data_IF_816766351478
#
_entry.id   IF_816766351478
#
_cell.length_a   1.000
_cell.length_b   1.000
_cell.length_c   1.000
_cell.angle_alpha   90.00
_cell.angle_beta   90.00
_cell.angle_gamma   90.00
#
_symmetry.space_group_name_H-M   'P 1'
#
loop_
_entity.id
_entity.type
_entity.pdbx_description
1 polymer ?
#
# COMPACT_ATOMS: atom_id res chain seq x y z
N UNK A 1 0.80 24.37 -6.65
CA UNK A 1 1.88 24.91 -6.15
C UNK A 1 1.26 24.22 -4.28
N UNK A 2 1.86 23.82 -3.70
CA UNK A 2 1.73 23.68 -1.72
C UNK A 2 2.38 24.93 -1.55
N UNK A 3 1.52 26.31 -0.65
CA UNK A 3 1.94 27.26 0.03
C UNK A 3 3.20 26.93 1.24
N UNK A 4 2.90 25.93 1.64
CA UNK A 4 3.46 25.66 2.61
C UNK A 4 4.53 24.30 2.39
N UNK A 5 4.76 24.35 1.49
CA UNK A 5 5.78 23.07 0.73
C UNK A 5 5.42 21.48 1.11
N UNK A 6 6.54 20.63 1.92
CA UNK A 6 6.66 19.61 2.18
C UNK A 6 6.58 19.38 3.94
N UNK A 7 5.57 18.44 3.96
CA UNK A 7 5.39 17.87 6.10
C UNK A 7 5.72 17.02 6.23
N UNK A 8 6.45 16.68 7.03
CA UNK A 8 6.64 15.84 7.94
C UNK A 8 5.65 15.53 9.17
N UNK A 9 5.54 14.33 9.51
CA UNK A 9 4.64 14.07 9.92
C UNK A 9 5.22 12.96 11.11
N UNK A 10 4.82 13.12 12.26
CA UNK A 10 5.22 12.23 13.48
C UNK A 10 4.07 11.19 13.78
N UNK A 11 3.75 10.71 14.04
CA UNK A 11 2.42 9.58 14.62
C UNK A 11 2.50 8.81 15.92
N UNK A 12 2.17 8.53 16.44
CA UNK A 12 2.99 7.54 17.58
C UNK A 12 1.23 7.05 18.23
N UNK A 13 1.21 5.74 17.55
CA UNK A 13 -0.06 4.56 18.40
C UNK A 13 0.56 3.66 19.43
N UNK A 14 1.11 2.13 19.30
CA UNK A 14 1.90 1.75 19.50
C UNK A 14 3.36 1.81 19.28
N UNK A 15 3.50 1.98 18.28
CA UNK A 15 5.18 2.58 17.84
C UNK A 15 5.27 3.74 16.76
N UNK A 16 6.16 4.60 16.90
CA UNK A 16 6.20 5.80 16.18
C UNK A 16 6.34 5.49 15.05
N UNK A 17 5.31 6.34 14.05
CA UNK A 17 5.39 6.35 12.81
C UNK A 17 5.71 7.68 11.83
N UNK A 18 7.15 8.06 11.06
CA UNK A 18 7.39 8.58 10.63
C UNK A 18 6.90 9.07 9.18
N UNK A 19 6.61 10.20 8.62
CA UNK A 19 5.60 9.61 7.43
C UNK A 19 6.33 11.09 6.68
N UNK A 20 6.46 11.54 4.64
CA UNK A 20 6.82 12.58 4.53
C UNK A 20 5.49 13.14 3.82
N UNK A 21 5.05 14.10 3.36
CA UNK A 21 3.63 14.07 2.28
C UNK A 21 3.74 15.25 1.69
N UNK A 22 3.93 15.57 0.62
CA UNK A 22 3.79 16.58 -0.31
C UNK A 22 2.39 17.36 -0.81
N UNK A 23 1.06 16.35 -0.19
CA UNK A 23 -0.35 16.33 -0.36
C UNK A 23 -0.74 18.08 0.13
N UNK A 24 -1.38 19.04 -0.42
CA UNK A 24 -2.25 20.01 0.96
C UNK A 24 -2.86 19.80 1.48
N UNK A 25 -3.91 18.47 1.56
CA UNK A 25 -4.90 17.94 2.36
C UNK A 25 -4.39 17.35 3.89
N UNK A 26 -3.21 17.28 3.52
CA UNK A 26 -2.59 16.24 4.73
C UNK A 26 -2.37 16.89 5.80
N UNK A 27 -3.34 17.40 7.16
CA UNK A 27 -3.04 17.68 7.86
C UNK A 27 -2.65 17.35 9.29
N UNK A 28 -2.07 17.45 10.43
CA UNK A 28 -1.92 17.19 11.31
C UNK A 28 -3.37 16.89 12.49
N UNK A 29 -4.39 16.34 11.77
CA UNK A 29 -5.88 16.30 12.31
C UNK A 29 -6.12 15.11 12.26
N UNK A 30 -6.12 14.30 13.35
CA UNK A 30 -6.64 12.66 13.01
C UNK A 30 -8.05 12.96 12.79
N UNK A 31 -8.39 11.91 11.33
CA UNK A 31 -9.38 11.57 11.01
C UNK A 31 -10.08 10.00 11.59
N UNK A 32 -11.08 10.11 11.64
CA UNK A 32 -11.89 8.73 12.45
C UNK A 32 -11.38 7.35 10.75
N UNK A 33 -11.29 6.49 11.13
CA UNK A 33 -10.72 5.61 10.78
C UNK A 33 -12.35 4.60 9.81
N UNK A 34 -13.21 5.15 10.58
CA UNK A 34 -14.60 4.39 10.49
C UNK A 34 -14.54 2.80 11.13
N UNK A 35 -13.35 2.64 11.78
CA UNK A 35 -13.07 1.35 12.47
C UNK A 35 -13.28 1.51 14.15
N UNK A 36 -13.72 0.61 14.71
CA UNK A 36 -13.73 0.87 16.31
C UNK A 36 -12.86 -0.41 16.63
N UNK A 37 -11.66 0.33 17.79
CA UNK A 37 -10.90 -1.13 18.61
C UNK A 37 -11.83 -1.92 18.90
N UNK A 38 -11.91 -3.43 18.63
CA UNK A 38 -12.63 -4.29 19.31
C UNK A 38 -12.42 -5.20 20.74
N UNK A 39 -11.50 -4.06 21.60
CA UNK A 39 -11.31 -4.59 23.16
C UNK A 39 -11.80 -2.85 23.73
N UNK A 40 -11.56 -2.00 23.26
CA UNK A 40 -11.77 -0.91 23.41
C UNK A 40 -13.29 -0.09 23.52
N UNK A 41 -13.38 -0.19 22.57
CA UNK A 41 -14.86 0.17 21.66
C UNK A 41 -14.86 1.31 21.29
N UNK A 42 -13.41 1.86 21.40
CA UNK A 42 -12.99 3.50 21.09
C UNK A 42 -12.67 3.27 19.60
N UNK A 43 -13.37 4.47 18.46
CA UNK A 43 -13.57 4.99 17.46
C UNK A 43 -11.84 5.33 17.10
N UNK A 44 -10.82 4.19 16.06
CA UNK A 44 -9.70 4.01 16.21
C UNK A 44 -9.64 5.42 14.86
N UNK A 45 -8.71 6.24 15.85
CA UNK A 45 -8.15 7.87 14.76
C UNK A 45 -6.72 8.09 14.34
N UNK A 46 -6.78 8.10 13.06
CA UNK A 46 -5.30 8.20 12.46
C UNK A 46 -5.09 9.43 11.57
N UNK A 47 -3.67 9.99 11.60
CA UNK A 47 -3.31 11.25 10.57
C UNK A 47 -4.40 10.79 9.36
N UNK A 48 -4.79 11.86 8.35
CA UNK A 48 -5.23 11.66 7.41
C UNK A 48 -3.96 11.15 6.09
N UNK A 49 -2.56 11.47 6.47
CA UNK A 49 -1.74 11.11 5.68
C UNK A 49 -1.36 9.54 5.83
N UNK A 50 -1.70 8.65 7.02
CA UNK A 50 -1.95 7.47 7.02
C UNK A 50 -2.84 7.00 6.43
N UNK A 51 -3.61 7.65 6.91
CA UNK A 51 -4.95 6.59 5.93
C UNK A 51 -4.81 6.66 4.19
N UNK A 52 -4.38 8.01 4.37
CA UNK A 52 -4.25 7.90 2.16
C UNK A 52 -3.31 6.80 1.80
N UNK A 53 -2.12 6.94 2.78
CA UNK A 53 -1.18 6.13 1.98
C UNK A 53 -1.74 4.62 2.03
N UNK A 54 -2.50 4.25 3.42
CA UNK A 54 -2.47 2.62 3.35
C UNK A 54 -3.75 2.44 2.29
N UNK A 55 -4.73 3.18 1.96
CA UNK A 55 -5.70 3.23 0.77
C UNK A 55 -4.98 3.00 -0.58
N UNK A 56 -4.03 3.42 -1.01
CA UNK A 56 -3.10 3.85 -2.08
C UNK A 56 -2.06 2.50 -2.10
N UNK A 57 -1.40 2.34 -1.17
CA UNK A 57 -0.14 1.33 -1.29
C UNK A 57 -1.06 -0.17 -1.70
N UNK A 58 -1.93 -0.80 -1.15
CA UNK A 58 -2.43 -2.12 -1.50
C UNK A 58 -2.60 -2.48 -2.50
N UNK A 59 -2.66 -1.86 -3.86
CA UNK A 59 -1.95 -2.10 -5.31
C UNK A 59 -1.03 -3.35 -5.18
N UNK A 60 0.25 -2.59 -4.98
CA UNK A 60 1.34 -3.41 -5.12
C UNK A 60 1.19 -4.83 -4.45
N UNK A 61 0.46 -4.86 -3.02
CA UNK A 61 0.17 -5.74 -1.72
C UNK A 61 -0.50 -6.94 -2.54
N UNK A 62 -1.35 -6.42 -3.12
CA UNK A 62 -2.23 -7.05 -3.98
C UNK A 62 -1.87 -8.28 -5.60
N UNK A 63 -0.86 -7.04 -5.89
CA UNK A 63 -0.04 -8.11 -7.25
C UNK A 63 0.83 -8.84 -6.58
N UNK A 64 1.45 -8.87 -5.56
CA UNK A 64 2.65 -9.86 -5.23
C UNK A 64 1.67 -10.88 -4.64
N UNK A 65 0.62 -10.44 -3.91
CA UNK A 65 -0.35 -11.72 -3.44
C UNK A 65 -1.05 -12.88 -4.50
N UNK A 66 -1.49 -11.98 -6.21
CA UNK A 66 -1.76 -12.74 -6.59
C UNK A 66 -0.73 -13.72 -7.12
N UNK A 67 0.40 -13.07 -7.35
CA UNK A 67 1.60 -13.84 -7.86
C UNK A 67 2.39 -14.92 -7.02
N UNK A 68 2.08 -14.56 -6.02
CA UNK A 68 2.64 -15.61 -4.83
C UNK A 68 1.30 -17.12 -4.88
N UNK A 69 0.22 -16.73 -5.15
CA UNK A 69 -0.73 -17.68 -4.95
C UNK A 69 -0.60 -18.19 -6.91
N UNK A 70 0.11 -18.00 -7.96
CA UNK A 70 0.04 -18.41 -8.74
C UNK A 70 1.54 -18.52 -9.77
N UNK A 71 2.28 -18.88 -8.28
CA UNK A 71 4.17 -18.42 -8.76
C UNK A 71 4.10 -19.78 -10.06
N UNK A 72 4.65 -19.45 -11.15
CA UNK A 72 5.49 -20.26 -11.90
C UNK A 72 6.33 -20.12 -11.99
N UNK A 73 7.26 -19.31 -10.96
CA UNK A 73 8.45 -20.12 -10.49
C UNK A 73 9.04 -21.09 -10.44
N UNK A 74 9.79 -21.76 -11.25
CA UNK A 74 10.50 -23.20 -11.10
C UNK A 74 11.92 -23.08 -10.40
N UNK A 75 12.20 -24.06 -10.20
CA UNK A 75 13.77 -24.09 -9.47
C UNK A 75 14.93 -24.40 -10.48
N UNK A 76 15.70 -23.54 -10.72
CA UNK A 76 16.74 -23.27 -12.71
C UNK A 76 17.52 -22.71 -11.86
N UNK A 77 18.77 -22.74 -12.62
CA UNK A 77 20.04 -22.54 -12.30
C UNK A 77 20.32 -20.90 -13.24
N UNK A 78 19.20 -21.00 -13.89
CA UNK A 78 19.25 -19.52 -15.36
C UNK A 78 18.47 -18.28 -14.41
N UNK A 79 19.44 -17.34 -13.58
CA UNK A 79 18.40 -16.36 -13.19
C UNK A 79 17.07 -15.70 -14.03
N UNK A 80 17.96 -15.26 -14.89
CA UNK A 80 17.24 -14.70 -16.30
C UNK A 80 15.68 -15.10 -16.57
N UNK A 81 15.63 -16.61 -16.16
CA UNK A 81 14.15 -16.91 -16.74
C UNK A 81 13.28 -17.10 -15.89
N UNK A 82 13.76 -16.65 -14.25
CA UNK A 82 12.76 -16.26 -13.43
C UNK A 82 12.52 -15.33 -13.16
N UNK A 83 13.04 -13.78 -13.82
CA UNK A 83 12.75 -12.90 -14.29
C UNK A 83 11.60 -12.69 -15.07
N UNK A 84 12.00 -13.73 -16.61
CA UNK A 84 10.99 -13.73 -17.47
C UNK A 84 9.25 -14.62 -17.15
N UNK A 85 9.65 -15.26 -16.35
CA UNK A 85 8.64 -15.69 -15.86
C UNK A 85 7.64 -14.83 -14.71
N UNK A 86 8.14 -13.97 -13.44
CA UNK A 86 7.74 -13.25 -12.91
C UNK A 86 7.20 -12.28 -14.14
N UNK A 87 7.99 -11.42 -14.84
CA UNK A 87 7.73 -10.65 -15.69
C UNK A 87 6.02 -10.73 -16.48
N UNK A 88 5.97 -12.24 -17.16
CA UNK A 88 4.50 -12.42 -17.88
C UNK A 88 4.06 -13.11 -17.14
N UNK A 89 4.10 -13.75 -16.15
CA UNK A 89 2.72 -14.36 -15.51
C UNK A 89 2.34 -13.49 -14.26
N UNK A 90 3.84 -12.97 -13.41
CA UNK A 90 3.25 -12.16 -11.95
C UNK A 90 2.80 -10.53 -12.72
N UNK A 91 2.91 -10.58 -13.88
CA UNK A 91 3.26 -8.95 -13.72
C UNK A 91 1.57 -8.81 -15.08
N UNK A 92 2.13 -9.11 -16.21
CA UNK A 92 1.45 -9.40 -17.38
C UNK A 92 -0.16 -9.85 -17.55
N UNK A 93 -0.24 -10.95 -16.71
CA UNK A 93 -1.20 -11.46 -16.62
C UNK A 93 -2.07 -10.83 -16.14
N UNK A 94 -1.82 -10.87 -14.66
CA UNK A 94 -2.58 -10.13 -13.89
C UNK A 94 -3.10 -8.63 -14.15
N UNK A 95 -2.20 -7.69 -14.62
CA UNK A 95 -2.53 -6.59 -15.41
C UNK A 95 -3.33 -6.70 -16.64
N UNK A 96 -3.64 -7.78 -17.26
CA UNK A 96 -3.99 -8.09 -18.37
C UNK A 96 -5.60 -8.20 -17.77
N UNK A 97 -5.85 -9.36 -16.38
CA UNK A 97 -7.12 -9.80 -15.81
C UNK A 97 -7.68 -8.43 -15.12
N UNK A 98 -7.01 -7.33 -14.38
CA UNK A 98 -6.93 -6.31 -13.86
C UNK A 98 -8.44 -5.45 -15.38
N UNK A 99 -7.50 -4.89 -16.04
CA UNK A 99 -8.25 -4.44 -17.37
C UNK A 99 -9.58 -4.95 -18.24
N UNK A 100 -9.40 -6.60 -17.80
CA UNK A 100 -10.61 -6.92 -18.87
C UNK A 100 -11.71 -7.18 -17.86
N UNK A 101 -11.42 -7.19 -16.22
CA UNK A 101 -12.81 -7.20 -15.40
C UNK A 101 -12.97 -5.76 -14.85
N UNK A 102 -12.48 -4.61 -15.07
CA UNK A 102 -12.37 -3.01 -15.06
C UNK A 102 -13.08 -2.23 -16.14
#
# INVERSE_FOLDING_TARGET
MNPNGVRVIKWTDKRPVHMISTCRNHNLTLKSTGKTNRITGNIIKKPQCVITYNENKKGIDFNDQMSSYYSSLKRGVKWFRKVMMEILFGIVIINSWVLYNH
#
